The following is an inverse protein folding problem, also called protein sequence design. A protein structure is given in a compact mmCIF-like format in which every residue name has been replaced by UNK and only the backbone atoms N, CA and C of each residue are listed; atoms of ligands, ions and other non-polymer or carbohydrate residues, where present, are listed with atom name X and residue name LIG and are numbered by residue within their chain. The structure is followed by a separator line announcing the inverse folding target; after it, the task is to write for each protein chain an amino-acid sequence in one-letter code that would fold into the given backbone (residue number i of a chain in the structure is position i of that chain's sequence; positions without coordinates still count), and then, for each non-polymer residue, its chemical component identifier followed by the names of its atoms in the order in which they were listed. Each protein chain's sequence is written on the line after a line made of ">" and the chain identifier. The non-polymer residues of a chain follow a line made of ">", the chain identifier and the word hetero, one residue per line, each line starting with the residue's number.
data_IF_370477969113
#
_entry.id   IF_370477969113
#
_cell.length_a   1.000
_cell.length_b   1.000
_cell.length_c   1.000
_cell.angle_alpha   90.00
_cell.angle_beta   90.00
_cell.angle_gamma   90.00
#
_symmetry.space_group_name_H-M   'P 1'
#
loop_
_entity.id
_entity.type
_entity.pdbx_description
1 polymer ?
#
# COMPACT_ATOMS: atom_id res chain seq x y z
N UNK A 1 -15.43 1.49 7.35
CA UNK A 1 -14.92 0.01 7.36
C UNK A 1 -13.63 0.08 7.26
N UNK A 2 -12.95 0.45 6.74
CA UNK A 2 -10.98 -0.40 6.34
C UNK A 2 -10.72 0.29 7.75
N UNK A 3 -11.14 1.40 8.69
CA UNK A 3 -10.18 1.99 10.21
C UNK A 3 -10.49 0.91 11.02
N UNK A 4 -11.81 0.26 11.13
CA UNK A 4 -12.18 -0.97 12.26
C UNK A 4 -11.61 -2.18 12.08
N UNK A 5 -11.20 -2.50 10.77
CA UNK A 5 -10.73 -3.65 10.22
C UNK A 5 -8.97 -3.71 11.03
N UNK A 6 -8.29 -3.05 10.34
CA UNK A 6 -6.88 -2.62 10.87
C UNK A 6 -7.30 -2.39 12.70
N UNK A 7 -8.03 -1.52 13.15
CA UNK A 7 -7.64 -1.77 14.59
C UNK A 7 -7.92 -2.93 15.14
N UNK A 8 -9.34 -3.85 14.83
CA UNK A 8 -9.16 -5.21 15.31
C UNK A 8 -7.60 -6.21 14.82
N UNK A 9 -6.92 -5.97 13.45
CA UNK A 9 -6.49 -6.67 13.07
C UNK A 9 -4.93 -6.34 14.48
N UNK A 10 -4.52 -4.99 14.61
CA UNK A 10 -4.11 -4.81 15.66
C UNK A 10 -3.85 -5.08 17.10
N UNK A 11 -5.24 -4.99 17.37
CA UNK A 11 -5.57 -5.85 19.29
C UNK A 11 -5.61 -7.05 18.99
N UNK A 12 -5.93 -7.42 17.87
CA UNK A 12 -5.75 -9.27 18.18
C UNK A 12 -4.24 -9.71 18.04
N UNK A 13 -3.48 -9.32 17.04
CA UNK A 13 -2.16 -9.34 17.45
C UNK A 13 -1.33 -9.04 18.33
N UNK A 14 -1.78 -7.65 19.02
CA UNK A 14 -1.05 -7.74 20.63
C UNK A 14 -1.92 -8.60 21.70
N UNK A 15 -2.65 -8.84 21.94
CA UNK A 15 -3.17 -10.22 22.31
C UNK A 15 -2.69 -11.35 22.50
N UNK A 16 -2.41 -11.98 20.56
CA UNK A 16 -1.52 -12.63 20.68
C UNK A 16 0.08 -13.00 20.84
N UNK A 17 0.50 -11.65 20.88
CA UNK A 17 1.47 -11.56 21.74
C UNK A 17 1.91 -11.56 23.04
N UNK A 18 0.77 -11.12 23.55
CA UNK A 18 0.75 -11.37 25.00
C UNK A 18 0.59 -12.84 25.67
N UNK A 19 0.27 -13.93 24.60
CA UNK A 19 -0.23 -15.01 25.40
C UNK A 19 0.98 -15.92 25.19
N UNK A 20 2.41 -15.77 24.48
CA UNK A 20 3.48 -16.13 24.20
C UNK A 20 3.52 -17.26 23.72
N UNK A 21 2.32 -17.23 22.07
CA UNK A 21 2.82 -18.15 21.21
C UNK A 21 3.18 -18.19 20.40
N UNK A 22 4.17 -19.23 19.56
CA UNK A 22 4.46 -19.34 18.70
C UNK A 22 4.05 -18.58 17.35
N UNK A 23 5.12 -18.51 16.32
CA UNK A 23 4.55 -17.37 15.69
C UNK A 23 3.34 -17.89 14.69
N UNK A 24 3.53 -19.37 14.07
CA UNK A 24 2.47 -20.26 13.24
C UNK A 24 1.17 -20.30 14.15
N UNK A 25 1.26 -20.04 15.32
CA UNK A 25 0.27 -20.10 16.25
C UNK A 25 -0.71 -18.48 16.33
N UNK A 26 -0.12 -17.97 16.26
CA UNK A 26 -0.62 -16.59 16.10
C UNK A 26 -1.39 -16.17 14.96
N UNK A 27 -0.63 -16.68 13.53
CA UNK A 27 -1.13 -16.36 12.15
C UNK A 27 -2.85 -17.16 12.57
N UNK A 28 -2.72 -18.31 12.46
CA UNK A 28 -3.96 -19.22 12.78
C UNK A 28 -4.80 -18.53 13.69
N UNK A 29 -4.59 -17.82 14.76
CA UNK A 29 -5.65 -17.40 15.66
C UNK A 29 -6.09 -16.20 15.05
N UNK A 30 -5.51 -15.34 14.44
CA UNK A 30 -5.73 -13.80 13.87
C UNK A 30 -6.77 -14.64 12.26
N UNK A 31 -6.48 -15.31 11.74
CA UNK A 31 -6.92 -15.52 10.78
C UNK A 31 -8.71 -16.25 11.25
N UNK A 32 -8.58 -17.38 11.46
CA UNK A 32 -9.83 -17.60 12.55
C UNK A 32 -10.62 -16.85 13.01
N UNK A 33 -9.99 -15.66 14.01
CA UNK A 33 -10.90 -14.49 14.33
C UNK A 33 -11.21 -13.81 13.18
N UNK A 34 -10.20 -13.23 12.23
CA UNK A 34 -10.73 -12.96 11.00
C UNK A 34 -12.21 -13.35 10.30
N UNK A 35 -12.01 -14.36 9.67
CA UNK A 35 -12.60 -15.49 9.15
C UNK A 35 -14.11 -15.29 9.71
N UNK A 36 -14.18 -15.58 11.18
CA UNK A 36 -15.41 -15.48 11.79
C UNK A 36 -16.25 -14.08 11.89
N UNK A 37 -15.04 -12.91 12.02
CA UNK A 37 -16.26 -10.71 11.93
C UNK A 37 -16.09 -10.86 10.24
N UNK A 38 -15.57 -10.98 9.66
CA UNK A 38 -15.36 -9.97 7.99
C UNK A 38 -15.52 -11.24 6.99
N UNK A 39 -15.80 -12.64 6.77
CA UNK A 39 -16.52 -13.55 5.96
C UNK A 39 -14.92 -13.93 5.44
N UNK A 40 -14.82 -15.30 4.57
CA UNK A 40 -13.54 -15.89 4.29
C UNK A 40 -13.08 -15.03 2.76
N UNK A 41 -12.30 -13.72 2.72
CA UNK A 41 -11.82 -13.25 2.03
C UNK A 41 -9.67 -13.76 2.09
N UNK A 42 -9.04 -13.24 1.20
CA UNK A 42 -7.78 -13.73 1.23
C UNK A 42 -6.93 -12.36 2.53
N UNK A 43 -7.18 -12.42 3.64
CA UNK A 43 -6.03 -11.71 4.22
C UNK A 43 -4.94 -11.82 4.46
N UNK A 44 -3.84 -11.46 4.47
CA UNK A 44 -2.49 -11.50 3.78
C UNK A 44 -2.14 -10.86 5.68
N UNK A 45 -1.99 -11.75 6.43
CA UNK A 45 -1.05 -11.70 7.72
C UNK A 45 0.46 -12.14 7.85
N UNK A 46 1.32 -11.28 8.14
CA UNK A 46 2.57 -11.69 7.79
C UNK A 46 3.57 -10.89 8.86
N UNK A 47 4.01 -12.14 9.46
CA UNK A 47 5.15 -12.23 10.67
C UNK A 47 5.71 -11.20 11.85
N UNK A 48 6.24 -11.92 12.99
CA UNK A 48 6.27 -10.85 13.71
C UNK A 48 8.16 -9.50 13.59
N UNK A 49 8.18 -9.33 12.39
CA UNK A 49 8.61 -7.88 12.16
C UNK A 49 7.50 -6.99 11.46
N UNK A 50 6.28 -6.99 11.47
CA UNK A 50 5.43 -5.84 10.92
C UNK A 50 5.75 -4.97 11.57
N UNK A 51 5.91 -4.90 13.32
CA UNK A 51 5.75 -3.28 13.66
C UNK A 51 7.42 -3.00 13.68
N UNK A 52 8.39 -3.73 13.19
CA UNK A 52 9.98 -2.69 13.15
C UNK A 52 10.11 -3.09 11.65
N UNK A 53 9.42 -3.80 10.67
CA UNK A 53 9.30 -3.72 9.06
C UNK A 53 8.61 -1.60 9.31
N UNK A 54 7.27 -1.72 9.63
CA UNK A 54 6.86 -0.45 9.63
C UNK A 54 8.02 0.71 10.42
N UNK A 55 8.32 0.72 11.45
CA UNK A 55 9.09 1.40 11.92
C UNK A 55 11.00 1.43 10.93
N UNK A 56 10.96 0.69 10.58
CA UNK A 56 12.54 0.68 9.74
C UNK A 56 12.00 1.01 8.35
N UNK A 57 11.59 0.81 7.76
CA UNK A 57 10.90 1.71 6.32
C UNK A 57 10.31 3.08 6.52
N UNK A 58 10.04 3.67 7.44
CA UNK A 58 10.60 5.06 8.01
C UNK A 58 11.46 5.55 7.72
N UNK A 59 12.54 4.73 7.17
CA UNK A 59 13.77 5.79 5.84
C UNK A 59 12.63 6.65 5.17
N UNK A 60 12.58 7.43 5.35
CA UNK A 60 11.68 8.83 4.52
C UNK A 60 11.60 8.34 3.26
N UNK A 61 10.91 7.60 2.16
CA UNK A 61 11.26 7.40 0.91
C UNK A 61 10.87 8.30 0.17
N UNK A 62 11.61 9.91 0.35
CA UNK A 62 11.03 10.50 -0.48
C UNK A 62 11.84 10.51 -2.21
N UNK A 63 10.94 10.66 -2.88
CA UNK A 63 11.41 10.69 -4.05
C UNK A 63 12.32 12.23 -4.57
N UNK A 64 12.89 12.13 -5.32
CA UNK A 64 14.08 13.30 -5.80
C UNK A 64 12.75 13.56 -7.00
N UNK A 65 12.96 15.16 -7.14
CA UNK A 65 11.92 15.98 -8.48
C UNK A 65 13.04 15.58 -9.87
N UNK A 66 14.14 15.25 -9.94
CA UNK A 66 14.73 15.19 -10.89
C UNK A 66 15.16 13.60 -11.18
N UNK A 67 13.96 12.68 -10.21
CA UNK A 67 14.07 11.41 -10.90
C UNK A 67 13.19 11.41 -12.29
N UNK A 68 14.06 10.57 -14.01
CA UNK A 68 13.52 10.40 -14.75
C UNK A 68 12.60 9.69 -14.74
N UNK A 69 11.56 9.74 -14.76
CA UNK A 69 10.18 8.72 -15.47
C UNK A 69 10.17 8.12 -16.51
N UNK A 70 10.09 7.12 -16.44
CA UNK A 70 9.68 6.28 -17.90
C UNK A 70 9.31 5.00 -17.74
N UNK A 71 8.32 4.73 -18.56
CA UNK A 71 7.01 4.02 -18.61
C UNK A 71 8.18 2.56 -18.97
N UNK A 72 7.54 1.36 -18.25
CA UNK A 72 8.82 0.24 -18.30
C UNK A 72 7.90 -0.71 -19.56
N UNK A 73 6.17 -0.63 -18.83
CA UNK A 73 5.31 -1.64 -19.47
C UNK A 73 3.56 -0.88 -19.46
N UNK A 74 2.95 -1.28 -20.76
CA UNK A 74 1.79 -0.57 -20.67
C UNK A 74 0.53 -1.26 -21.55
N UNK A 75 -0.02 -1.00 -20.99
CA UNK A 75 -1.31 -0.99 -22.58
C UNK A 75 -1.84 0.16 -22.66
N UNK A 76 -1.76 1.12 -22.09
CA UNK A 76 -2.45 2.43 -22.34
C UNK A 76 -2.01 3.03 -24.01
N UNK A 77 -3.19 3.73 -24.40
CA UNK A 77 -2.51 4.95 -25.80
C UNK A 77 -1.18 5.29 -25.41
N UNK A 78 -0.58 6.04 -26.43
CA UNK A 78 0.02 6.77 -26.59
C UNK A 78 0.13 7.90 -25.67
N UNK A 79 -1.34 8.32 -26.40
CA UNK A 79 -1.32 9.98 -25.74
C UNK A 79 -1.67 9.82 -23.95
N UNK A 80 -2.04 8.34 -23.59
CA UNK A 80 -2.25 7.84 -22.00
C UNK A 80 -1.01 7.84 -21.80
N UNK A 81 -0.41 7.69 -22.08
CA UNK A 81 1.08 7.11 -21.30
C UNK A 81 1.82 8.25 -20.87
N UNK A 82 2.20 9.44 -22.22
CA UNK A 82 2.37 10.69 -22.04
C UNK A 82 1.71 11.66 -21.08
N UNK A 83 0.26 11.58 -20.80
CA UNK A 83 -0.77 11.87 -19.19
C UNK A 83 -0.06 11.26 -18.48
N UNK A 84 -0.07 9.87 -18.27
CA UNK A 84 0.42 9.29 -16.87
C UNK A 84 2.07 10.15 -16.49
N UNK A 85 2.57 10.09 -17.59
CA UNK A 85 4.25 10.82 -16.90
C UNK A 85 4.08 12.32 -16.93
N UNK A 86 3.46 13.01 -17.63
CA UNK A 86 2.98 14.37 -16.83
C UNK A 86 2.51 14.51 -15.72
N UNK A 87 1.05 13.84 -15.37
CA UNK A 87 0.63 13.82 -14.13
C UNK A 87 1.55 12.99 -13.06
N UNK A 88 2.37 12.62 -13.31
CA UNK A 88 3.45 12.10 -12.09
C UNK A 88 4.22 12.85 -12.09
N UNK A 89 4.82 13.52 -13.20
CA UNK A 89 5.96 14.37 -13.17
C UNK A 89 5.30 15.65 -12.06
N UNK A 90 3.64 16.28 -12.06
CA UNK A 90 3.37 17.02 -11.64
C UNK A 90 3.23 16.42 -10.09
N UNK A 91 3.14 15.29 -9.86
CA UNK A 91 2.94 14.72 -8.28
C UNK A 91 3.65 15.08 -7.71
N UNK A 92 4.90 14.31 -8.36
CA UNK A 92 6.58 14.59 -7.93
C UNK A 92 6.90 15.84 -7.34
N UNK A 93 6.79 16.59 -8.13
CA UNK A 93 6.75 18.44 -7.58
C UNK A 93 5.95 18.66 -6.67
N UNK A 94 5.11 18.64 -6.11
CA UNK A 94 4.08 18.99 -5.27
C UNK A 94 4.56 18.32 -3.99
N UNK A 95 4.70 16.67 -3.32
CA UNK A 95 5.04 15.96 -2.76
C UNK A 95 6.21 14.98 -2.98
N UNK A 96 6.91 14.63 -1.77
CA UNK A 96 7.99 13.60 -2.00
C UNK A 96 7.23 12.05 -1.25
N UNK A 97 5.92 12.26 -0.71
CA UNK A 97 5.53 11.50 0.11
C UNK A 97 4.74 10.09 -0.72
N UNK A 98 5.24 9.06 -0.83
CA UNK A 98 4.59 8.31 -1.44
C UNK A 98 2.67 7.93 -1.79
N UNK A 99 2.31 8.07 -0.46
CA UNK A 99 0.71 7.98 -0.52
C UNK A 99 0.39 9.17 -0.79
N UNK A 100 0.59 10.38 -0.79
CA UNK A 100 0.03 11.70 -1.47
C UNK A 100 0.50 11.66 -3.02
N UNK A 101 1.38 10.76 -3.59
CA UNK A 101 1.51 10.42 -5.04
C UNK A 101 0.66 10.17 -5.56
N UNK A 102 0.60 8.84 -5.17
CA UNK A 102 -0.35 7.74 -5.24
C UNK A 102 -1.88 8.77 -5.45
N UNK A 103 -2.26 8.81 -4.32
CA UNK A 103 -3.36 10.19 -4.20
C UNK A 103 -3.52 10.79 -5.04
N UNK A 104 -2.52 11.36 -5.73
CA UNK A 104 -3.00 12.69 -6.69
C UNK A 104 -2.97 11.89 -7.90
N UNK A 105 -1.68 11.12 -8.39
CA UNK A 105 -2.12 10.20 -9.77
C UNK A 105 -3.25 9.61 -9.33
N UNK A 106 -4.00 8.68 -8.59
CA UNK A 106 -5.26 8.50 -8.89
C UNK A 106 -6.72 9.57 -8.81
N UNK A 107 -6.42 10.59 -8.60
CA UNK A 107 -7.51 11.48 -8.59
C UNK A 107 -7.13 11.64 -9.77
N UNK A 108 -6.38 12.05 -10.67
CA UNK A 108 -6.13 12.99 -11.47
C UNK A 108 -6.68 11.93 -13.24
N UNK A 109 -6.87 11.14 -12.62
CA UNK A 109 -7.01 9.61 -13.34
C UNK A 109 -8.42 8.89 -13.45
N UNK A 110 -9.26 9.55 -12.33
CA UNK A 110 -10.29 8.70 -11.96
C UNK A 110 -11.17 9.95 -12.66
N UNK A 111 -10.84 11.35 -12.55
CA UNK A 111 -11.60 12.74 -13.38
C UNK A 111 -12.02 12.79 -14.55
N UNK A 112 -10.58 12.23 -15.39
CA UNK A 112 -9.91 11.91 -16.85
C UNK A 112 -10.62 11.01 -17.47
N UNK A 113 -10.38 9.64 -16.94
CA UNK A 113 -10.12 8.78 -18.07
C UNK A 113 -11.94 7.51 -17.41
N UNK A 114 -11.37 7.41 -16.09
CA UNK A 114 -13.01 6.48 -15.81
C UNK A 114 -12.69 6.19 -14.47
N UNK A 115 -13.38 6.34 -13.61
CA UNK A 115 -13.43 6.14 -12.29
C UNK A 115 -12.73 4.67 -11.81
N UNK A 116 -12.10 4.50 -10.75
CA UNK A 116 -11.95 3.36 -9.90
C UNK A 116 -10.13 2.89 -10.16
N UNK A 117 -9.40 4.08 -10.80
CA UNK A 117 -7.94 3.84 -10.90
C UNK A 117 -7.25 2.97 -9.75
N UNK A 118 -6.23 2.50 -9.99
CA UNK A 118 -5.33 1.93 -8.58
C UNK A 118 -4.10 2.33 -8.91
N UNK A 119 -3.40 3.12 -8.31
CA UNK A 119 -2.05 3.70 -8.21
C UNK A 119 -1.21 3.20 -7.66
N UNK A 120 -0.01 2.71 -7.46
CA UNK A 120 1.07 2.51 -6.52
C UNK A 120 2.41 2.88 -6.89
N UNK A 121 2.53 3.21 -5.58
CA UNK A 121 4.02 4.65 -5.62
C UNK A 121 4.73 3.69 -4.75
N UNK A 122 6.26 3.60 -5.33
CA UNK A 122 7.59 3.08 -4.47
C UNK A 122 8.52 2.82 -5.12
N UNK A 123 9.57 2.74 -4.15
CA UNK A 123 11.10 2.72 -4.90
C UNK A 123 11.07 1.04 -4.19
N UNK A 124 10.40 0.35 -4.00
CA UNK A 124 11.04 -1.27 -4.13
C UNK A 124 9.57 -2.19 -4.07
N UNK A 125 9.47 -2.57 -5.32
CA UNK A 125 8.80 -3.43 -5.62
C UNK A 125 9.06 -5.30 -5.60
N UNK A 126 8.86 -5.86 -4.67
CA UNK A 126 9.20 -7.79 -4.23
C UNK A 126 10.43 -7.81 -5.50
N UNK A 127 11.30 -8.48 -4.54
CA UNK A 127 12.15 -8.91 -4.56
C UNK A 127 11.92 -10.06 -3.84
#
# INVERSE_FOLDING_TARGET
>A
MDGEIQQEAVDAAKMAMEISMESVEIAEYIKKRFDKLFMPSEHCIVGPHFIEYSRSQQQEQTFSPEERLEVLSTKMSRNMEQDALDVASRALQRSREPREIAQYIKKEFDEKYEPNWHCIVGNHFGR
#
